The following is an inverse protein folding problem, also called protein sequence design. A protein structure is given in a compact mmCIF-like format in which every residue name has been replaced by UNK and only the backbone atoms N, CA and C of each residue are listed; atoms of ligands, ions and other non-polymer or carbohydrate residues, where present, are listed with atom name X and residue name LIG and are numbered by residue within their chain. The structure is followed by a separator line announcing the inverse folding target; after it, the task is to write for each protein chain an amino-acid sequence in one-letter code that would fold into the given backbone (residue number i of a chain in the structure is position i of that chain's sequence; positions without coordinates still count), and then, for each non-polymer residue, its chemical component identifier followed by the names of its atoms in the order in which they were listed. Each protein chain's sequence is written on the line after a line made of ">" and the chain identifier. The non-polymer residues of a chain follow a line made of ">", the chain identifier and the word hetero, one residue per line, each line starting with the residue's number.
data_IF_913333061388
#
_entry.id   IF_913333061388
#
_cell.length_a   1.000
_cell.length_b   1.000
_cell.length_c   1.000
_cell.angle_alpha   90.00
_cell.angle_beta   90.00
_cell.angle_gamma   90.00
#
_symmetry.space_group_name_H-M   'P 1'
#
loop_
_entity.id
_entity.type
_entity.pdbx_description
1 polymer ?
#
# COMPACT_ATOMS: atom_id res chain seq x y z
N UNK A 1 17.52 26.71 -14.21
CA UNK A 1 17.49 27.49 -12.48
C UNK A 1 16.14 28.50 -13.18
N UNK A 2 15.31 28.60 -14.21
CA UNK A 2 13.99 29.30 -14.22
C UNK A 2 12.76 28.24 -13.58
N UNK A 3 12.86 27.44 -13.96
CA UNK A 3 11.64 26.24 -13.84
C UNK A 3 11.37 25.64 -12.53
N UNK A 4 12.07 25.96 -11.92
CA UNK A 4 12.15 25.66 -10.06
C UNK A 4 11.81 26.74 -9.19
N UNK A 5 11.63 27.69 -9.84
CA UNK A 5 11.75 28.86 -9.12
C UNK A 5 9.91 29.07 -9.35
N UNK A 6 9.67 28.94 -10.56
CA UNK A 6 8.38 29.16 -11.02
C UNK A 6 7.35 28.02 -10.18
N UNK A 7 7.95 26.83 -9.93
CA UNK A 7 6.94 25.41 -9.14
C UNK A 7 6.59 26.23 -8.11
N UNK A 8 8.10 26.89 -7.07
CA UNK A 8 8.30 27.16 -5.88
C UNK A 8 7.33 28.11 -5.49
N UNK A 9 7.01 29.25 -6.82
CA UNK A 9 6.33 30.33 -6.67
C UNK A 9 4.51 30.00 -6.40
N UNK A 10 4.48 29.04 -7.44
CA UNK A 10 3.48 28.22 -7.43
C UNK A 10 2.44 27.72 -6.34
N UNK A 11 3.41 26.63 -5.78
CA UNK A 11 2.84 26.31 -4.56
C UNK A 11 2.75 27.02 -3.38
N UNK A 12 3.53 28.46 -3.33
CA UNK A 12 3.22 29.09 -2.56
C UNK A 12 2.17 30.29 -2.54
N UNK A 13 1.49 30.17 -3.53
CA UNK A 13 0.25 31.02 -3.68
C UNK A 13 -1.12 29.76 -3.77
N UNK A 14 -0.49 28.69 -4.11
CA UNK A 14 -1.65 27.34 -3.84
C UNK A 14 -2.09 27.67 -2.29
N UNK A 15 -1.20 27.76 -1.44
CA UNK A 15 -1.20 27.73 0.10
C UNK A 15 -1.82 29.08 0.64
N UNK A 16 -1.63 29.92 -0.07
CA UNK A 16 -2.35 30.67 0.39
C UNK A 16 -3.65 31.21 -0.10
N UNK A 17 -3.52 30.72 -1.10
CA UNK A 17 -5.23 30.83 -2.11
C UNK A 17 -5.99 29.74 -0.69
N UNK A 18 -5.68 28.50 -0.61
CA UNK A 18 -6.57 27.60 0.18
C UNK A 18 -6.34 27.96 2.10
N UNK A 19 -5.33 28.53 2.27
CA UNK A 19 -5.46 29.33 3.42
C UNK A 19 -6.68 30.76 3.32
N UNK A 20 -6.68 31.69 2.58
CA UNK A 20 -7.13 32.40 2.09
C UNK A 20 -8.92 31.69 2.42
N UNK A 21 -9.09 30.58 1.78
CA UNK A 21 -10.34 29.82 1.53
C UNK A 21 -10.64 29.50 3.15
N UNK A 22 -9.80 28.89 3.72
CA UNK A 22 -9.75 28.78 5.02
C UNK A 22 -10.29 29.13 5.79
N UNK A 23 -9.91 30.64 5.85
CA UNK A 23 -10.24 31.66 7.01
C UNK A 23 -11.37 32.17 6.64
N UNK A 24 -12.03 32.45 4.84
CA UNK A 24 -13.61 32.62 4.96
C UNK A 24 -14.71 31.45 5.07
N UNK A 25 -14.25 30.51 4.81
CA UNK A 25 -15.01 29.90 5.88
C UNK A 25 -15.13 29.62 6.81
N UNK A 26 -14.26 29.73 7.70
CA UNK A 26 -14.53 30.39 9.40
C UNK A 26 -15.31 31.47 9.99
N UNK A 27 -15.17 32.27 8.81
CA UNK A 27 -15.50 33.56 8.92
C UNK A 27 -17.03 33.30 8.30
N UNK A 28 -17.37 32.49 7.23
CA UNK A 28 -18.28 32.35 6.82
C UNK A 28 -19.55 31.51 7.62
N UNK A 29 -18.73 30.47 8.71
CA UNK A 29 -19.28 29.84 9.64
C UNK A 29 -19.87 30.72 10.32
N UNK A 30 -18.91 31.62 11.13
CA UNK A 30 -19.43 32.12 11.89
C UNK A 30 -20.44 33.28 12.04
N UNK A 31 -20.25 33.74 10.66
CA UNK A 31 -21.18 34.71 10.41
C UNK A 31 -22.91 33.96 10.14
N UNK A 32 -22.58 32.67 9.81
CA UNK A 32 -23.86 31.93 9.93
C UNK A 32 -24.56 31.33 11.22
N UNK A 33 -23.73 31.01 11.58
CA UNK A 33 -23.76 31.06 13.59
C UNK A 33 -24.63 32.06 14.26
N UNK A 34 -23.88 33.50 13.55
CA UNK A 34 -24.19 34.62 14.39
C UNK A 34 -25.90 34.71 13.97
N UNK A 35 -25.68 34.87 12.35
CA UNK A 35 -27.14 35.20 11.84
C UNK A 35 -28.54 34.34 12.30
N UNK A 36 -28.21 33.03 12.26
CA UNK A 36 -28.96 31.98 12.29
C UNK A 36 -28.69 30.84 13.38
N UNK A 37 -28.70 31.57 14.62
CA UNK A 37 -28.47 30.64 16.11
C UNK A 37 -28.81 29.18 15.79
N UNK A 38 -30.49 29.07 15.53
CA UNK A 38 -31.08 27.60 15.31
C UNK A 38 -30.51 26.67 14.54
N UNK A 39 -29.72 27.05 13.64
CA UNK A 39 -28.43 26.22 12.36
C UNK A 39 -27.59 25.49 13.28
N UNK A 40 -27.12 25.92 14.50
CA UNK A 40 -25.68 25.65 15.22
C UNK A 40 -26.10 24.41 15.60
N UNK A 41 -26.83 24.00 16.26
CA UNK A 41 -27.49 22.88 16.45
C UNK A 41 -27.49 21.79 15.41
N UNK A 42 -27.85 22.25 14.37
CA UNK A 42 -27.74 21.58 12.79
C UNK A 42 -26.37 21.05 12.66
N UNK A 43 -25.77 21.81 12.73
CA UNK A 43 -24.05 22.06 12.21
C UNK A 43 -23.27 20.95 13.37
N UNK A 44 -23.93 21.01 14.74
CA UNK A 44 -23.15 20.13 15.75
C UNK A 44 -23.31 18.92 15.75
N UNK A 45 -24.88 18.44 15.23
CA UNK A 45 -25.50 17.22 15.31
C UNK A 45 -24.69 16.75 13.64
N UNK A 46 -24.30 17.41 12.76
CA UNK A 46 -23.98 16.99 11.26
C UNK A 46 -22.30 16.74 11.98
N UNK A 47 -21.75 17.74 12.34
CA UNK A 47 -20.19 17.67 12.54
C UNK A 47 -20.15 16.02 13.42
N UNK A 48 -21.31 16.06 14.75
CA UNK A 48 -20.91 14.71 15.60
C UNK A 48 -21.14 13.58 14.66
N UNK A 49 -22.03 13.62 13.80
CA UNK A 49 -22.48 12.14 12.88
C UNK A 49 -21.08 12.00 12.10
N UNK A 50 -20.72 12.88 11.29
CA UNK A 50 -19.58 13.14 10.20
C UNK A 50 -18.24 12.18 11.11
N UNK A 51 -17.68 13.23 12.57
CA UNK A 51 -17.10 12.62 13.26
C UNK A 51 -16.94 11.13 13.91
N UNK A 52 -18.57 10.85 13.88
CA UNK A 52 -18.56 9.59 15.16
C UNK A 52 -18.42 8.61 13.70
N UNK A 53 -18.69 8.92 12.21
CA UNK A 53 -19.43 8.17 11.38
C UNK A 53 -17.38 7.19 11.06
N UNK A 54 -16.33 8.17 11.08
CA UNK A 54 -15.01 8.10 10.37
C UNK A 54 -14.06 7.71 12.32
N UNK A 55 -14.67 8.27 13.42
CA UNK A 55 -13.64 7.71 14.58
C UNK A 55 -14.16 6.07 14.94
N UNK A 56 -15.72 6.47 14.90
CA UNK A 56 -15.81 4.98 15.51
C UNK A 56 -15.55 3.39 15.38
N UNK A 57 -15.59 3.18 13.54
CA UNK A 57 -14.56 2.07 12.76
C UNK A 57 -13.55 1.73 13.60
N UNK A 58 -12.75 3.43 13.62
CA UNK A 58 -11.34 3.17 13.83
C UNK A 58 -11.11 2.84 15.19
N UNK A 59 -12.22 2.77 16.38
CA UNK A 59 -11.79 2.72 17.33
C UNK A 59 -12.27 1.48 18.02
N UNK A 60 -13.42 1.07 17.62
CA UNK A 60 -14.22 -0.52 17.75
C UNK A 60 -12.83 -1.40 17.47
N UNK A 61 -12.88 -2.28 18.04
CA UNK A 61 -11.93 -3.11 17.99
C UNK A 61 -10.08 -2.97 17.85
N UNK A 62 -9.65 -1.69 18.03
CA UNK A 62 -8.32 -1.42 17.77
C UNK A 62 -7.76 -2.13 18.63
N UNK A 63 -7.78 -1.74 20.27
CA UNK A 63 -6.84 -3.06 21.03
C UNK A 63 -6.74 -4.25 20.61
N UNK A 64 -7.68 -4.91 19.99
CA UNK A 64 -7.46 -6.14 19.54
C UNK A 64 -6.48 -6.54 17.98
N UNK A 65 -6.65 -5.16 17.18
CA UNK A 65 -6.02 -5.38 15.86
C UNK A 65 -4.41 -4.81 16.60
N UNK A 66 -4.46 -4.07 17.06
CA UNK A 66 -3.02 -3.31 17.83
C UNK A 66 -2.19 -4.79 18.05
N UNK A 67 -2.81 -5.75 19.36
CA UNK A 67 -2.65 -6.70 19.96
C UNK A 67 -2.16 -7.69 18.59
N UNK A 68 -2.80 -7.72 17.38
CA UNK A 68 -2.74 -9.24 16.21
C UNK A 68 -1.57 -8.32 15.89
N UNK A 69 -1.69 -7.17 15.42
CA UNK A 69 -0.06 -6.20 14.87
C UNK A 69 1.18 -6.70 15.48
N UNK A 70 1.01 -6.32 16.65
CA UNK A 70 1.99 -6.71 17.48
C UNK A 70 2.39 -8.04 17.39
N UNK A 71 1.71 -8.67 17.35
CA UNK A 71 1.64 -10.55 17.81
C UNK A 71 2.31 -10.80 16.28
N UNK A 72 2.10 -10.37 15.17
CA UNK A 72 2.68 -10.82 13.78
C UNK A 72 4.28 -10.56 13.68
N UNK A 73 4.15 -8.96 14.31
CA UNK A 73 5.43 -8.32 14.20
C UNK A 73 6.49 -8.81 14.75
N UNK A 74 6.17 -9.05 16.24
CA UNK A 74 7.16 -10.16 16.85
C UNK A 74 7.37 -11.02 15.91
N UNK A 75 6.43 -12.78 15.51
CA UNK A 75 7.03 -13.62 15.28
C UNK A 75 7.80 -13.28 13.45
N UNK A 76 7.65 -12.13 12.56
CA UNK A 76 8.46 -11.92 11.80
C UNK A 76 9.75 -11.39 12.33
N UNK A 77 9.91 -10.79 13.05
CA UNK A 77 11.38 -10.73 14.22
C UNK A 77 11.77 -11.88 14.41
N UNK A 78 11.44 -12.66 15.31
CA UNK A 78 11.70 -13.87 15.82
C UNK A 78 12.39 -15.09 14.39
N UNK A 79 11.45 -14.68 13.80
CA UNK A 79 11.76 -15.42 12.23
C UNK A 79 12.77 -14.90 11.06
N UNK A 80 12.81 -13.98 10.88
CA UNK A 80 13.74 -13.46 9.61
C UNK A 80 14.47 -12.29 10.35
N UNK A 81 14.47 -11.82 11.64
CA UNK A 81 15.06 -11.07 12.14
C UNK A 81 14.77 -9.69 11.72
N UNK A 82 13.68 -9.69 10.90
CA UNK A 82 13.39 -8.40 11.11
C UNK A 82 11.91 -8.36 10.62
N UNK A 83 11.20 -7.23 10.47
CA UNK A 83 9.07 -7.21 10.36
C UNK A 83 8.90 -6.05 9.27
N UNK A 84 7.53 -6.57 8.62
CA UNK A 84 7.10 -5.29 8.20
C UNK A 84 7.07 -4.20 8.53
N UNK A 85 6.24 -3.29 8.11
CA UNK A 85 6.39 -2.04 8.88
C UNK A 85 4.66 -2.10 8.34
N UNK A 86 4.00 -3.06 7.84
CA UNK A 86 2.25 -3.06 8.08
C UNK A 86 1.86 -2.57 9.12
N UNK A 87 0.24 -1.85 8.77
CA UNK A 87 0.18 -0.98 10.00
C UNK A 87 -1.25 -1.73 10.39
N UNK A 88 -1.91 -1.61 11.55
CA UNK A 88 -3.43 -2.23 12.06
C UNK A 88 -4.33 -2.00 10.91
N UNK A 89 -5.02 -2.78 10.90
CA UNK A 89 -6.20 -3.09 9.62
C UNK A 89 -7.46 -2.21 10.43
N UNK A 90 -8.19 -1.74 8.92
CA UNK A 90 -8.79 -2.86 8.24
C UNK A 90 -8.59 -2.64 6.96
N UNK A 91 -7.63 -3.47 6.71
CA UNK A 91 -7.37 -4.00 5.57
C UNK A 91 -8.73 -4.11 4.36
N UNK A 92 -9.07 -3.72 3.29
CA UNK A 92 -10.00 -3.20 1.93
C UNK A 92 -10.29 -4.60 1.51
N UNK A 93 -8.83 -4.84 0.43
CA UNK A 93 -8.28 -5.88 -0.16
C UNK A 93 -7.79 -7.11 0.01
N UNK A 94 -7.85 -7.80 -0.78
CA UNK A 94 -7.25 -9.49 -0.29
C UNK A 94 -7.03 -10.23 -1.71
N UNK A 95 -6.14 -11.05 -1.54
CA UNK A 95 -5.86 -12.24 -2.77
C UNK A 95 -5.69 -13.67 -1.44
N UNK A 96 -5.96 -14.30 -2.11
CA UNK A 96 -5.76 -15.94 -1.50
C UNK A 96 -4.96 -17.20 -2.35
N UNK A 97 -4.22 -16.07 -3.59
CA UNK A 97 -3.15 -16.71 -4.33
C UNK A 97 -2.02 -16.16 -4.25
N UNK A 98 -0.80 -16.33 -4.85
CA UNK A 98 0.57 -16.08 -4.90
C UNK A 98 0.93 -14.77 -6.30
N UNK A 99 0.58 -13.80 -6.21
CA UNK A 99 0.56 -12.83 -7.86
C UNK A 99 1.98 -12.62 -8.00
N UNK A 100 2.64 -13.09 -8.96
CA UNK A 100 3.85 -12.32 -9.70
C UNK A 100 3.99 -11.68 -10.83
N UNK A 101 5.21 -10.90 -10.55
CA UNK A 101 5.51 -9.60 -11.43
C UNK A 101 6.61 -9.78 -12.34
N UNK A 102 6.53 -10.12 -13.22
CA UNK A 102 8.20 -10.34 -14.10
C UNK A 102 8.64 -8.98 -14.25
N UNK A 103 9.76 -8.28 -13.68
CA UNK A 103 10.74 -7.06 -13.88
C UNK A 103 11.85 -7.05 -13.85
N UNK A 104 12.30 -6.51 -15.30
CA UNK A 104 13.68 -6.55 -15.17
C UNK A 104 14.57 -5.42 -14.16
N UNK A 105 13.63 -4.56 -12.94
CA UNK A 105 13.94 -4.14 -11.80
C UNK A 105 14.84 -4.60 -10.56
N UNK A 106 14.40 -5.89 -10.50
CA UNK A 106 14.62 -7.34 -9.42
C UNK A 106 15.58 -8.21 -10.30
N UNK A 107 16.47 -8.18 -11.25
CA UNK A 107 16.91 -9.00 -12.11
C UNK A 107 18.55 -8.89 -11.13
N UNK A 108 18.35 -10.10 -10.83
CA UNK A 108 20.12 -10.24 -9.64
C UNK A 108 19.59 -9.58 -8.22
N UNK A 109 18.34 -9.17 -7.84
CA UNK A 109 18.45 -8.80 -6.82
C UNK A 109 17.24 -10.14 -5.53
N UNK A 110 17.82 -10.15 -4.27
CA UNK A 110 17.17 -11.20 -3.40
C UNK A 110 16.22 -10.92 -2.53
N UNK A 111 15.54 -11.07 -2.46
CA UNK A 111 14.74 -11.12 -0.70
C UNK A 111 13.60 -12.01 -0.37
N UNK A 112 13.94 -12.17 0.69
CA UNK A 112 12.61 -13.17 1.03
C UNK A 112 11.81 -13.17 2.46
N UNK A 113 10.64 -13.15 2.79
CA UNK A 113 10.24 -12.72 3.85
C UNK A 113 8.61 -13.81 3.88
N UNK A 114 7.81 -13.17 4.72
CA UNK A 114 6.41 -14.23 4.79
C UNK A 114 4.86 -14.17 3.58
N UNK A 115 5.17 -12.45 3.60
CA UNK A 115 4.82 -11.81 2.33
C UNK A 115 5.09 -11.62 1.61
N UNK A 116 6.33 -11.60 0.61
CA UNK A 116 7.06 -10.87 -0.11
C UNK A 116 8.33 -11.60 -0.75
N UNK A 117 8.49 -12.11 -1.52
CA UNK A 117 9.79 -12.64 -2.24
C UNK A 117 10.12 -11.29 -3.74
N UNK A 118 11.22 -11.45 -3.45
CA UNK A 118 12.34 -10.75 -5.02
C UNK A 118 13.19 -12.21 -5.30
N UNK A 119 13.02 -12.83 -6.51
CA UNK A 119 14.01 -13.53 -6.61
C UNK A 119 13.73 -13.35 -8.25
N UNK A 120 15.60 -13.61 -8.92
CA UNK A 120 15.28 -14.01 -10.39
C UNK A 120 14.41 -12.82 -10.94
N UNK A 121 14.53 -11.73 -10.86
CA UNK A 121 13.79 -10.85 -11.85
C UNK A 121 12.44 -10.77 -11.44
N UNK A 122 11.88 -11.79 -10.65
CA UNK A 122 10.51 -11.94 -10.27
C UNK A 122 10.05 -11.25 -8.71
N UNK A 123 8.68 -10.35 -9.03
CA UNK A 123 8.16 -10.12 -7.53
C UNK A 123 7.44 -10.55 -7.65
N UNK A 124 7.31 -11.67 -5.94
CA UNK A 124 5.78 -12.41 -6.10
C UNK A 124 5.58 -12.12 -4.36
N UNK A 125 4.13 -11.75 -4.32
CA UNK A 125 2.94 -11.35 -3.67
C UNK A 125 2.33 -12.53 -2.67
N UNK A 126 2.61 -12.83 -1.56
CA UNK A 126 1.62 -13.93 -1.14
C UNK A 126 2.13 -15.14 -1.30
N UNK A 127 3.86 -15.48 -1.18
CA UNK A 127 4.05 -16.78 -1.63
C UNK A 127 3.98 -17.72 -1.01
N UNK A 128 3.17 -17.98 -0.04
CA UNK A 128 2.22 -19.37 0.85
C UNK A 128 3.29 -19.31 2.01
N UNK A 129 3.12 -19.91 3.48
CA UNK A 129 3.59 -20.58 4.14
C UNK A 129 5.09 -20.23 4.27
N UNK A 130 5.97 -19.94 4.61
CA UNK A 130 7.38 -20.32 4.74
C UNK A 130 8.19 -21.03 6.08
N UNK A 131 9.21 -21.71 5.65
CA UNK A 131 10.14 -22.44 6.48
C UNK A 131 11.75 -22.40 6.56
N UNK A 132 12.30 -21.24 7.37
CA UNK A 132 13.92 -21.64 7.47
C UNK A 132 14.38 -22.40 8.26
N UNK A 133 15.09 -23.26 7.06
CA UNK A 133 16.85 -23.76 7.83
C UNK A 133 17.61 -23.31 8.64
N UNK A 134 17.84 -22.89 9.54
CA UNK A 134 19.00 -22.51 10.39
C UNK A 134 19.97 -23.14 10.01
N UNK A 135 20.34 -24.07 10.12
CA UNK A 135 21.69 -24.77 9.70
C UNK A 135 22.17 -24.35 8.26
N UNK A 136 21.43 -24.69 7.13
CA UNK A 136 21.74 -24.05 5.69
C UNK A 136 21.66 -22.74 5.32
N UNK A 137 21.11 -22.05 6.28
CA UNK A 137 20.26 -20.54 6.19
C UNK A 137 19.49 -20.72 4.80
N UNK A 138 18.97 -21.63 4.56
CA UNK A 138 17.88 -21.92 3.39
C UNK A 138 16.38 -21.33 4.01
N UNK A 139 15.56 -20.99 3.06
CA UNK A 139 14.06 -20.23 3.24
C UNK A 139 13.26 -21.54 2.03
N UNK A 140 12.34 -22.16 2.29
CA UNK A 140 11.34 -23.13 1.36
C UNK A 140 9.91 -22.66 1.87
N UNK A 141 9.21 -22.12 0.34
CA UNK A 141 7.95 -21.77 0.50
C UNK A 141 6.78 -22.82 0.29
N UNK A 142 5.54 -23.04 0.78
CA UNK A 142 4.76 -24.36 0.36
C UNK A 142 3.74 -23.21 -0.29
N UNK A 143 3.69 -23.42 -1.63
CA UNK A 143 2.82 -22.56 -2.73
C UNK A 143 1.49 -23.44 -2.82
N UNK A 144 1.35 -24.34 -2.41
CA UNK A 144 -0.04 -25.22 -2.46
C UNK A 144 -0.35 -24.97 -0.83
N UNK A 145 -0.31 -24.54 -0.01
CA UNK A 145 -1.27 -24.24 1.18
C UNK A 145 -1.39 -22.47 1.15
N UNK A 146 -2.84 -22.76 1.03
CA UNK A 146 -3.40 -21.25 0.86
C UNK A 146 -3.38 -20.04 1.82
N UNK A 147 -2.84 -19.02 1.83
CA UNK A 147 -2.85 -17.79 2.51
C UNK A 147 -3.19 -16.41 1.96
N UNK A 148 -3.75 -15.64 2.94
CA UNK A 148 -4.85 -14.77 2.62
C UNK A 148 -3.02 -13.59 2.86
N UNK A 149 -3.62 -12.53 1.88
CA UNK A 149 -2.57 -11.64 2.34
C UNK A 149 -3.73 -10.35 1.47
N UNK A 150 -3.45 -9.14 2.61
CA UNK A 150 -4.20 -8.13 2.99
C UNK A 150 -3.97 -7.22 2.36
N UNK A 151 -4.97 -5.94 1.79
CA UNK A 151 -3.79 -4.33 2.04
C UNK A 151 -5.22 -3.37 1.64
N UNK A 152 -4.45 -2.04 2.10
CA UNK A 152 -5.15 -0.78 2.24
C UNK A 152 -5.55 -0.31 0.43
N UNK A 153 -4.47 -0.33 -0.21
CA UNK A 153 -3.90 0.55 -1.19
C UNK A 153 -3.64 1.49 -1.33
N UNK A 154 -3.02 1.95 -2.50
CA UNK A 154 -2.65 3.18 -2.46
C UNK A 154 -3.15 4.61 -2.18
N UNK A 155 -4.34 4.74 -1.78
CA UNK A 155 -4.75 6.04 -1.40
C UNK A 155 -6.01 6.32 0.15
N UNK A 156 -6.00 6.62 0.70
CA UNK A 156 -6.61 6.81 2.06
C UNK A 156 -8.31 6.40 1.74
N UNK A 157 -8.64 5.41 1.77
CA UNK A 157 -10.19 4.54 1.81
C UNK A 157 -10.23 4.15 3.18
N UNK A 158 -11.43 5.37 3.50
CA UNK A 158 -11.55 4.88 5.09
C UNK A 158 -13.30 4.65 4.96
N UNK A 159 -13.51 3.89 6.11
CA UNK A 159 -14.73 3.58 6.11
C UNK A 159 -15.62 4.30 6.77
N UNK A 160 -17.07 4.93 6.77
CA UNK A 160 -17.81 5.67 7.48
C UNK A 160 -18.92 4.99 8.02
N UNK A 161 -19.24 4.70 9.33
CA UNK A 161 -19.70 3.86 10.23
C UNK A 161 -20.46 2.75 9.23
N UNK A 162 -19.07 2.06 9.37
CA UNK A 162 -18.79 0.54 8.10
C UNK A 162 -19.87 0.35 7.07
N UNK A 163 -20.49 1.38 6.65
CA UNK A 163 -21.41 1.24 5.48
C UNK A 163 -21.55 1.68 4.16
N UNK A 164 -20.19 2.98 4.25
CA UNK A 164 -19.68 3.53 3.18
C UNK A 164 -18.58 3.30 3.19
N UNK A 165 -17.61 3.21 1.75
CA UNK A 165 -16.44 3.26 1.65
C UNK A 165 -15.54 5.20 1.26
N UNK A 166 -15.16 5.75 1.71
CA UNK A 166 -14.98 7.19 1.44
C UNK A 166 -13.20 7.10 0.85
N UNK A 167 -13.40 7.38 -0.25
CA UNK A 167 -11.77 7.27 -0.55
C UNK A 167 -11.58 7.74 -1.99
N UNK A 168 -10.33 8.17 -3.04
CA UNK A 168 -9.68 8.11 -4.40
C UNK A 168 -11.09 7.06 -4.87
N UNK A 169 -11.43 7.90 -5.77
CA UNK A 169 -12.83 7.15 -6.85
C UNK A 169 -11.62 6.34 -7.86
N UNK A 170 -11.63 5.29 -7.43
CA UNK A 170 -11.35 4.09 -8.52
C UNK A 170 -12.18 3.77 -9.33
N UNK A 171 -12.96 4.34 -9.63
CA UNK A 171 -14.28 3.65 -10.67
C UNK A 171 -14.26 2.93 -11.70
N UNK A 172 -12.69 2.89 -12.21
CA UNK A 172 -12.51 1.70 -13.37
C UNK A 172 -12.24 0.53 -13.22
N UNK A 173 -13.09 -0.50 -13.58
CA UNK A 173 -13.34 -1.82 -13.43
C UNK A 173 -12.85 -2.56 -14.89
N UNK A 174 -12.08 -3.31 -14.88
CA UNK A 174 -11.85 -3.98 -16.25
C UNK A 174 -11.19 -5.46 -15.95
N UNK A 175 -11.89 -6.60 -16.69
CA UNK A 175 -11.06 -7.50 -16.90
C UNK A 175 -9.57 -7.23 -17.22
N UNK A 176 -8.36 -7.96 -16.49
CA UNK A 176 -7.16 -7.85 -17.27
C UNK A 176 -6.38 -9.31 -16.43
N UNK A 177 -5.73 -9.70 -17.06
CA UNK A 177 -4.77 -10.63 -16.92
C UNK A 177 -3.59 -10.21 -15.58
N UNK A 178 -3.32 -10.87 -14.70
CA UNK A 178 -2.24 -11.06 -13.65
C UNK A 178 -1.76 -12.62 -14.37
N UNK A 179 -0.08 -12.64 -13.87
CA UNK A 179 0.46 -13.52 -13.51
C UNK A 179 0.49 -14.26 -12.27
N UNK A 180 0.19 -15.41 -11.64
CA UNK A 180 0.09 -16.36 -10.75
C UNK A 180 0.66 -17.21 -10.83
N UNK A 181 1.23 -18.12 -9.22
CA UNK A 181 1.71 -18.97 -9.56
C UNK A 181 0.46 -20.47 -9.38
N UNK A 182 0.55 -21.24 -9.50
CA UNK A 182 -0.39 -22.43 -9.75
C UNK A 182 0.10 -23.67 -9.00
N UNK A 183 -0.62 -24.28 -8.23
CA UNK A 183 -0.45 -25.39 -7.20
C UNK A 183 0.85 -25.77 -7.52
N UNK A 184 1.16 -26.38 -8.90
CA UNK A 184 2.43 -27.01 -9.16
C UNK A 184 3.81 -26.28 -9.39
N UNK A 185 3.61 -25.09 -9.15
CA UNK A 185 4.81 -23.79 -8.87
C UNK A 185 4.94 -23.09 -10.30
N UNK A 186 4.16 -23.81 -11.46
CA UNK A 186 4.23 -22.71 -12.49
C UNK A 186 3.52 -21.42 -12.65
N UNK A 187 4.15 -20.43 -13.37
CA UNK A 187 3.87 -19.40 -13.66
C UNK A 187 2.22 -19.45 -14.66
N UNK A 188 0.94 -19.01 -14.22
CA UNK A 188 -0.05 -19.15 -15.19
C UNK A 188 -0.37 -17.68 -15.33
N UNK A 189 -1.46 -17.22 -16.24
CA UNK A 189 -2.45 -16.00 -16.35
C UNK A 189 -3.50 -16.57 -15.62
N UNK A 190 -3.90 -15.36 -15.25
CA UNK A 190 -5.27 -15.33 -14.29
C UNK A 190 -5.97 -13.94 -14.66
N UNK A 191 -7.44 -14.29 -14.88
CA UNK A 191 -7.99 -12.92 -15.67
C UNK A 191 -8.89 -12.37 -14.21
N UNK A 192 -8.61 -11.23 -13.62
CA UNK A 192 -9.23 -10.83 -12.84
C UNK A 192 -10.27 -9.43 -13.22
N UNK A 193 -11.10 -9.17 -12.30
CA UNK A 193 -11.97 -8.12 -12.43
C UNK A 193 -11.43 -6.89 -11.36
N UNK A 194 -10.96 -6.39 -11.74
CA UNK A 194 -10.39 -5.69 -10.34
C UNK A 194 -10.14 -4.03 -10.91
N UNK A 195 -9.98 -3.00 -10.15
CA UNK A 195 -9.99 -1.75 -10.44
C UNK A 195 -8.53 -1.56 -11.09
N UNK A 196 -8.05 -0.81 -12.05
CA UNK A 196 -7.18 -0.23 -12.55
C UNK A 196 -5.86 -0.14 -11.47
N UNK A 197 -6.12 0.50 -10.81
CA UNK A 197 -4.64 0.78 -9.98
C UNK A 197 -4.74 -0.05 -8.57
N UNK A 198 -5.29 -1.15 -8.90
CA UNK A 198 -5.42 -2.04 -7.54
C UNK A 198 -4.45 -3.31 -7.93
N UNK A 199 -3.86 -3.74 -9.18
CA UNK A 199 -3.05 -4.79 -8.92
C UNK A 199 -1.32 -3.92 -8.62
N UNK A 200 -1.35 -2.80 -9.37
CA UNK A 200 -0.32 -1.69 -9.27
C UNK A 200 -0.01 -1.85 -7.73
N UNK A 201 -1.80 -1.31 -6.84
CA UNK A 201 -1.33 -1.25 -5.99
C UNK A 201 -1.10 -2.58 -4.88
N UNK A 202 -1.53 -3.34 -5.39
CA UNK A 202 -1.20 -4.80 -4.55
C UNK A 202 0.56 -5.01 -4.12
N UNK A 203 1.14 -4.66 -5.39
CA UNK A 203 2.36 -4.60 -5.50
C UNK A 203 3.16 -3.68 -4.84
N UNK A 204 3.15 -2.44 -4.93
CA UNK A 204 3.19 -1.33 -4.27
C UNK A 204 3.57 -1.26 -2.60
N UNK A 205 2.59 -1.88 -2.29
CA UNK A 205 1.76 -1.93 -0.47
C UNK A 205 3.22 -2.90 -0.14
N UNK A 206 2.90 -3.88 -0.77
CA UNK A 206 3.72 -5.36 -0.46
C UNK A 206 5.36 -4.67 -0.37
N UNK A 207 5.44 -4.08 -1.53
CA UNK A 207 7.37 -3.33 -0.99
C UNK A 207 7.45 -2.28 -0.08
N UNK A 208 6.09 -1.35 -0.07
CA UNK A 208 6.68 -0.51 1.14
C UNK A 208 6.33 -1.34 2.88
N UNK A 209 5.77 -2.45 2.62
CA UNK A 209 5.82 -3.07 3.91
C UNK A 209 7.50 -3.13 4.45
N UNK A 210 7.95 -3.74 3.47
CA UNK A 210 9.87 -4.01 3.51
C UNK A 210 10.67 -3.16 2.74
N UNK A 211 10.16 -1.87 3.07
CA UNK A 211 10.86 -0.81 2.31
C UNK A 211 12.51 -0.29 3.00
N UNK A 212 12.18 -0.46 4.11
CA UNK A 212 13.30 -0.37 4.81
C UNK A 212 14.51 -1.04 5.10
N UNK A 213 14.19 -2.66 4.46
CA UNK A 213 15.32 -3.71 4.25
C UNK A 213 15.00 -4.09 2.85
N UNK A 214 14.48 -4.04 1.92
CA UNK A 214 14.50 -4.46 0.26
C UNK A 214 15.44 -4.12 -0.01
N UNK A 215 16.00 -4.83 -1.87
CA UNK A 215 16.82 -4.47 -2.45
C UNK A 215 16.43 -3.34 -3.20
N UNK A 216 15.56 -2.09 -2.89
CA UNK A 216 14.79 -1.35 -4.01
C UNK A 216 14.97 0.00 -2.92
N UNK A 217 15.24 1.24 -3.64
CA UNK A 217 14.92 2.42 -2.89
C UNK A 217 13.29 2.85 -3.12
N UNK A 218 12.75 3.58 -2.15
CA UNK A 218 11.54 4.36 -2.65
C UNK A 218 11.09 4.98 -4.07
N UNK A 219 12.08 5.77 -4.62
CA UNK A 219 11.87 6.40 -6.06
C UNK A 219 12.16 4.72 -6.84
N UNK A 220 13.12 3.43 -7.17
CA UNK A 220 12.21 2.70 -7.86
C UNK A 220 10.95 1.94 -7.46
N UNK A 221 10.47 1.75 -6.15
CA UNK A 221 9.09 1.41 -5.90
C UNK A 221 7.80 2.54 -6.36
N UNK A 222 8.33 3.50 -6.45
CA UNK A 222 7.16 4.50 -6.57
C UNK A 222 7.32 4.44 -7.56
N UNK A 223 8.39 4.82 -8.98
CA UNK A 223 8.61 4.41 -10.29
C UNK A 223 8.36 2.81 -11.16
N UNK A 224 8.04 1.89 -9.88
CA UNK A 224 7.60 0.73 -10.62
C UNK A 224 5.74 0.83 -10.66
N UNK A 225 5.72 0.90 -9.40
CA UNK A 225 4.24 1.60 -9.82
C UNK A 225 3.36 2.55 -10.31
N UNK A 226 4.21 3.81 -10.36
CA UNK A 226 3.90 4.71 -11.83
C UNK A 226 3.91 3.73 -13.18
N UNK A 227 4.57 3.27 -13.48
CA UNK A 227 4.58 1.99 -14.80
C UNK A 227 3.59 1.11 -15.23
N UNK A 228 3.37 0.53 -13.64
CA UNK A 228 2.19 -0.16 -13.55
C UNK A 228 0.60 0.20 -14.03
N UNK A 229 0.87 1.63 -13.23
CA UNK A 229 -0.62 1.92 -13.27
C UNK A 229 -0.60 2.76 -14.92
N UNK A 230 0.01 2.92 -15.81
CA UNK A 230 0.21 3.40 -16.85
C UNK A 230 -0.09 1.66 -17.98
N UNK A 231 0.43 0.73 -17.54
CA UNK A 231 -0.05 -0.20 -18.12
C UNK A 231 -1.09 -1.10 -18.04
N UNK A 232 -1.93 -0.53 -16.88
CA UNK A 232 -3.56 -0.94 -17.13
C UNK A 232 -4.18 0.41 -17.53
N UNK A 233 -3.61 0.63 -18.75
CA UNK A 233 -4.62 2.09 -19.13
C UNK A 233 -5.11 3.22 -18.62
N UNK A 234 -3.87 3.52 -16.86
CA UNK A 234 -5.14 4.25 -16.47
C UNK A 234 -4.57 5.81 -17.27
N UNK A 235 -5.32 6.88 -17.29
CA UNK A 235 -4.66 8.27 -17.95
C UNK A 235 -3.87 8.34 -17.40
N UNK A 236 -2.63 9.38 -17.65
CA UNK A 236 -1.46 9.53 -17.35
C UNK A 236 -1.67 11.20 -16.21
N UNK A 237 -2.61 11.38 -16.16
CA UNK A 237 -2.87 12.78 -15.21
C UNK A 237 -2.99 11.99 -13.90
N UNK A 238 -3.64 10.98 -13.78
CA UNK A 238 -4.12 10.15 -12.55
C UNK A 238 -3.49 9.66 -11.97
N UNK A 239 -2.47 9.03 -13.12
CA UNK A 239 -1.39 7.93 -12.53
C UNK A 239 -0.08 8.64 -11.75
N UNK A 240 -0.08 10.51 -12.42
CA UNK A 240 0.81 11.20 -11.83
C UNK A 240 0.12 11.82 -10.45
N UNK A 241 -0.97 12.10 -10.39
CA UNK A 241 -1.52 12.10 -9.18
C UNK A 241 -1.11 10.78 -7.73
N UNK A 242 -1.59 9.62 -8.57
CA UNK A 242 -0.98 8.65 -7.84
C UNK A 242 0.39 8.85 -7.40
N UNK A 243 1.27 8.77 -8.16
CA UNK A 243 2.39 8.73 -7.92
C UNK A 243 3.07 9.95 -7.26
N UNK A 244 2.44 11.25 -7.09
CA UNK A 244 2.50 12.47 -6.37
C UNK A 244 1.87 12.04 -5.10
N UNK A 245 0.97 11.41 -4.54
CA UNK A 245 0.37 10.66 -3.33
C UNK A 245 1.15 10.14 -2.36
N UNK A 246 1.80 8.92 -3.44
CA UNK A 246 2.69 8.38 -2.49
C UNK A 246 4.01 9.00 -2.58
N UNK A 247 4.46 9.77 -3.36
CA UNK A 247 6.13 10.25 -3.47
C UNK A 247 5.86 11.42 -2.03
N UNK A 248 4.80 12.15 -2.16
CA UNK A 248 4.79 12.75 -0.53
C UNK A 248 4.51 12.29 0.66
N UNK A 249 3.52 11.08 0.90
CA UNK A 249 2.53 10.85 2.46
C UNK A 249 3.26 9.40 2.28
N UNK A 250 3.33 8.78 1.58
CA UNK A 250 4.50 7.47 1.72
C UNK A 250 5.76 7.57 2.62
N UNK A 251 5.70 6.52 3.47
CA UNK A 251 6.80 6.18 3.81
C UNK A 251 7.96 7.03 4.05
N UNK A 252 7.36 8.30 4.79
CA UNK A 252 7.69 9.28 5.67
C UNK A 252 8.80 9.39 6.90
N UNK A 253 8.45 8.20 7.79
CA UNK A 253 9.16 7.03 9.10
C UNK A 253 10.59 6.47 8.40
N UNK A 254 10.43 6.00 7.63
CA UNK A 254 11.75 5.23 7.41
C UNK A 254 12.88 5.49 8.15
N UNK A 255 13.85 4.34 8.49
CA UNK A 255 14.95 4.65 9.67
C UNK A 255 16.11 5.14 8.73
N UNK A 256 16.90 5.91 8.97
CA UNK A 256 17.93 6.54 8.77
C UNK A 256 19.31 5.75 8.43
N UNK A 257 19.17 4.49 9.28
CA UNK A 257 19.61 3.35 8.86
C UNK A 257 18.88 1.42 8.62
N UNK A 258 19.10 1.08 7.28
CA UNK A 258 18.80 0.11 7.21
C UNK A 258 19.13 -0.98 7.48
N UNK A 259 18.42 -1.86 8.31
CA UNK A 259 18.82 -3.23 8.83
C UNK A 259 19.37 -3.95 7.99
N UNK A 260 20.15 -4.73 8.57
CA UNK A 260 21.11 -6.20 7.50
C UNK A 260 20.07 -7.21 6.97
N UNK A 261 20.02 -7.31 5.63
CA UNK A 261 19.33 -8.23 4.95
C UNK A 261 20.35 -9.74 5.81
N UNK A 262 19.40 -10.55 5.87
CA UNK A 262 20.20 -12.21 6.19
C UNK A 262 21.15 -12.61 5.04
N UNK A 263 21.77 -13.35 4.84
CA UNK A 263 22.05 -14.02 3.96
C UNK A 263 21.31 -15.40 3.69
N UNK A 264 20.45 -15.26 3.34
CA UNK A 264 19.27 -16.97 2.77
C UNK A 264 19.21 -17.38 1.19
N UNK A 265 19.44 -18.44 1.13
CA UNK A 265 19.33 -19.12 0.23
C UNK A 265 17.80 -19.62 -0.09
N UNK A 266 17.15 -19.04 -1.30
CA UNK A 266 16.01 -20.03 -1.65
C UNK A 266 16.03 -21.43 -2.74
N UNK A 267 15.55 -22.41 -2.63
CA UNK A 267 15.64 -23.14 -4.14
C UNK A 267 14.11 -23.58 -4.34
N UNK A 268 12.65 -22.93 -3.65
CA UNK A 268 11.24 -23.46 -3.78
C UNK A 268 11.16 -22.57 -5.40
N UNK A 269 12.17 -21.53 -5.85
CA UNK A 269 11.90 -20.74 -7.57
C UNK A 269 13.00 -21.12 -7.89
N UNK A 270 13.79 -21.85 -7.93
CA UNK A 270 15.01 -21.83 -8.97
C UNK A 270 14.59 -22.56 -10.49
N UNK A 271 13.48 -22.52 -10.28
CA UNK A 271 12.80 -23.17 -11.52
C UNK A 271 12.42 -21.53 -12.69
N UNK A 272 12.34 -20.77 -12.12
CA UNK A 272 11.89 -19.69 -12.25
C UNK A 272 13.05 -19.15 -13.66
N UNK A 273 14.16 -19.65 -13.34
CA UNK A 273 15.37 -18.79 -14.31
C UNK A 273 15.15 -19.75 -15.75
N UNK A 274 14.18 -20.63 -15.82
CA UNK A 274 14.24 -21.46 -16.85
C UNK A 274 13.44 -20.80 -18.16
N UNK A 275 12.46 -19.90 -17.78
CA UNK A 275 11.19 -19.23 -18.62
C UNK A 275 11.02 -17.64 -18.13
#
# INVERSE_FOLDING_TARGET
>A
MSTEYHAVKLVKRIDLILKSLLGFGFLLIAYLIFRHPGLIGVFVILGVILVGGFYLPRHIGWEIREKRALGAKTQELEKWGFASRDREGPWINYIDYPVVLKTARVAGQQFYSNWLVIDQGHIIVNPGPSIIDKKTNSVSYNLQTPTTYAWDGCTPKRLFYWFALVGTPDWWHREHPISIFNTDGAVTQKIVFWQLAQHASLIHDALYQYLDIIPLSKEEVDDLFYQMLLQSELPDFIAKFYLFAVTKFGANDLPTTRPTYPNISCESFKHLADN
#
